data_IF_529440531603
#
_entry.id   IF_529440531603
#
_cell.length_a   1.000
_cell.length_b   1.000
_cell.length_c   1.000
_cell.angle_alpha   90.00
_cell.angle_beta   90.00
_cell.angle_gamma   90.00
#
_symmetry.space_group_name_H-M   'P 1'
#
loop_
_entity.id
_entity.type
_entity.pdbx_description
1 polymer ?
#
# COMPACT_ATOMS: atom_id res chain seq x y z
N UNK A 1 -12.07 -13.90 -82.52
CA UNK A 1 -12.85 -14.76 -81.18
C UNK A 1 -11.51 -14.57 -80.13
N UNK A 2 -11.67 -13.78 -78.80
CA UNK A 2 -11.91 -14.55 -77.95
C UNK A 2 -10.81 -15.14 -77.20
N UNK A 3 -9.90 -15.05 -76.04
CA UNK A 3 -10.33 -14.43 -74.98
C UNK A 3 -9.11 -14.10 -73.97
N UNK A 4 -9.27 -12.87 -73.34
CA UNK A 4 -7.93 -12.92 -72.21
C UNK A 4 -8.55 -13.08 -71.30
N UNK A 5 -7.53 -13.80 -70.16
CA UNK A 5 -8.01 -14.49 -68.78
C UNK A 5 -6.88 -13.84 -68.39
N UNK A 6 -7.23 -12.10 -67.57
CA UNK A 6 -6.54 -11.86 -66.25
C UNK A 6 -6.76 -13.13 -64.89
N UNK A 7 -5.28 -13.38 -64.82
CA UNK A 7 -5.10 -14.35 -63.51
C UNK A 7 -5.05 -13.51 -62.36
N UNK A 8 -5.99 -13.23 -61.84
CA UNK A 8 -6.28 -12.81 -60.60
C UNK A 8 -5.23 -13.68 -59.36
N UNK A 9 -4.29 -13.37 -58.90
CA UNK A 9 -3.39 -14.05 -57.57
C UNK A 9 -3.79 -13.78 -56.49
N UNK A 10 -4.71 -14.69 -55.91
CA UNK A 10 -5.30 -14.34 -54.25
C UNK A 10 -4.64 -14.30 -53.34
N UNK A 11 -3.44 -13.46 -52.58
CA UNK A 11 -2.57 -13.63 -51.35
C UNK A 11 -3.62 -13.86 -50.24
N UNK A 12 -3.70 -15.25 -50.00
CA UNK A 12 -3.58 -15.83 -48.12
C UNK A 12 -3.13 -15.06 -47.56
N UNK A 13 -3.78 -13.54 -47.09
CA UNK A 13 -3.20 -13.10 -45.79
C UNK A 13 -3.62 -14.31 -44.37
N UNK A 14 -2.62 -14.82 -44.42
CA UNK A 14 -3.05 -15.87 -43.09
C UNK A 14 -2.57 -14.39 -41.83
N UNK A 15 -3.94 -13.82 -41.30
CA UNK A 15 -3.94 -13.72 -39.91
C UNK A 15 -3.50 -14.49 -38.35
N UNK A 16 -2.37 -14.05 -38.06
CA UNK A 16 -1.92 -15.35 -36.78
C UNK A 16 -2.68 -14.42 -35.57
N UNK A 17 -3.68 -15.06 -35.61
CA UNK A 17 -4.74 -14.60 -34.57
C UNK A 17 -3.77 -14.84 -33.19
N UNK A 18 -3.12 -14.10 -32.59
CA UNK A 18 -2.42 -14.01 -31.31
C UNK A 18 -3.32 -14.46 -30.16
N UNK A 19 -2.82 -15.53 -29.78
CA UNK A 19 -3.64 -15.85 -28.22
C UNK A 19 -4.10 -15.02 -27.55
N UNK A 20 -5.40 -14.56 -27.46
CA UNK A 20 -6.25 -13.30 -26.29
C UNK A 20 -5.82 -14.10 -24.77
N UNK A 21 -4.67 -14.28 -24.56
CA UNK A 21 -4.02 -14.85 -23.21
C UNK A 21 -4.73 -13.93 -22.59
N UNK A 22 -6.06 -14.88 -21.52
CA UNK A 22 -6.78 -14.45 -20.71
C UNK A 22 -5.92 -13.66 -19.87
N UNK A 23 -6.29 -11.79 -19.44
CA UNK A 23 -5.74 -11.42 -18.63
C UNK A 23 -6.75 -11.73 -17.44
N UNK A 24 -5.45 -12.64 -17.14
CA UNK A 24 -5.78 -13.29 -15.83
C UNK A 24 -5.83 -12.14 -14.93
N UNK A 25 -6.76 -11.28 -14.51
CA UNK A 25 -6.40 -10.34 -13.30
C UNK A 25 -6.02 -11.35 -11.75
N UNK A 26 -4.93 -11.39 -11.82
CA UNK A 26 -4.27 -12.57 -10.55
C UNK A 26 -4.77 -11.19 -9.63
N UNK A 27 -5.98 -10.45 -9.28
CA UNK A 27 -6.30 -9.84 -7.81
C UNK A 27 -5.21 -11.03 -6.71
N UNK A 28 -4.60 -10.65 -6.64
CA UNK A 28 -3.52 -10.81 -5.06
C UNK A 28 -4.54 -11.39 -4.32
N UNK A 29 -4.60 -12.96 -3.50
CA UNK A 29 -5.26 -13.95 -3.36
C UNK A 29 -4.91 -13.69 -1.76
N UNK A 30 -3.77 -12.56 -1.70
CA UNK A 30 -4.15 -11.88 0.12
C UNK A 30 -4.92 -11.07 0.19
N UNK A 31 -5.31 -11.30 1.15
CA UNK A 31 -6.71 -10.23 1.87
C UNK A 31 -5.40 -9.03 2.00
N UNK A 32 -5.90 -7.58 1.56
CA UNK A 32 -5.20 -6.95 2.22
C UNK A 32 -5.76 -6.20 3.51
N UNK A 33 -4.54 -5.51 4.25
CA UNK A 33 -4.26 -5.26 5.26
C UNK A 33 -5.56 -3.41 5.63
N UNK A 34 -5.81 -3.88 7.05
CA UNK A 34 -6.51 -2.53 7.78
C UNK A 34 -5.73 -2.02 8.99
N UNK A 35 -5.18 -0.95 8.59
CA UNK A 35 -4.81 -0.24 10.12
C UNK A 35 -6.09 0.02 11.14
N UNK A 36 -5.72 -0.12 12.41
CA UNK A 36 -6.49 -0.02 13.27
C UNK A 36 -6.48 1.19 14.13
N UNK A 37 -7.26 2.30 15.17
CA UNK A 37 -7.03 2.71 16.24
C UNK A 37 -5.87 3.20 16.11
N UNK A 38 -4.82 3.88 15.02
CA UNK A 38 -3.63 4.15 14.91
C UNK A 38 -3.86 5.97 15.44
N UNK A 39 -3.01 5.91 16.70
CA UNK A 39 -2.70 7.00 17.17
C UNK A 39 -0.86 7.51 17.16
N UNK A 40 -0.92 8.55 17.18
CA UNK A 40 0.87 9.58 16.92
C UNK A 40 0.89 10.18 17.86
N UNK A 41 1.83 9.77 19.28
CA UNK A 41 2.02 10.82 20.26
C UNK A 41 3.46 11.86 20.45
N UNK A 42 3.44 13.08 20.23
CA UNK A 42 4.64 13.46 20.33
C UNK A 42 4.39 14.53 21.42
N UNK A 43 4.49 14.55 22.81
CA UNK A 43 4.07 15.22 23.63
C UNK A 43 5.55 15.71 23.85
N UNK A 44 6.53 14.91 23.41
CA UNK A 44 8.04 15.34 23.46
C UNK A 44 8.37 15.51 22.09
N UNK A 45 8.32 16.55 21.71
CA UNK A 45 9.08 17.22 20.23
C UNK A 45 9.98 16.24 19.73
N UNK A 46 10.97 15.49 20.40
CA UNK A 46 11.76 14.43 19.95
C UNK A 46 11.54 13.42 20.34
N UNK A 47 10.25 12.93 20.50
CA UNK A 47 10.08 11.32 20.78
C UNK A 47 8.60 11.15 19.99
N UNK A 48 8.69 10.84 19.06
CA UNK A 48 6.65 10.46 18.22
C UNK A 48 6.32 8.79 18.71
N UNK A 49 5.97 8.26 19.55
CA UNK A 49 5.56 7.31 19.91
C UNK A 49 4.34 6.76 18.40
N UNK A 50 3.90 5.46 18.04
CA UNK A 50 3.30 5.39 17.31
C UNK A 50 2.71 3.98 17.13
N UNK A 51 1.20 4.13 17.61
CA UNK A 51 0.61 3.34 18.13
C UNK A 51 -0.67 2.65 17.72
N UNK A 52 -0.84 1.66 16.86
CA UNK A 52 -1.99 0.82 15.85
C UNK A 52 -2.04 -0.49 15.91
N UNK A 53 -3.27 -1.13 15.58
CA UNK A 53 -3.25 -2.86 15.17
C UNK A 53 -3.31 -2.83 13.70
N UNK A 54 -3.08 -4.20 13.04
CA UNK A 54 -2.84 -5.08 11.99
C UNK A 54 -4.13 -5.52 12.04
N UNK A 55 -4.94 -5.51 10.97
CA UNK A 55 -5.98 -6.32 10.85
C UNK A 55 -5.62 -6.75 9.19
N UNK A 56 -5.30 -8.31 9.40
CA UNK A 56 -4.48 -8.95 8.18
C UNK A 56 -5.45 -9.32 7.39
N UNK A 57 -6.88 -9.44 7.91
CA UNK A 57 -7.92 -9.56 6.96
C UNK A 57 -7.91 -11.38 6.58
N UNK A 58 -7.24 -11.98 7.54
CA UNK A 58 -7.10 -13.61 7.45
C UNK A 58 -7.81 -14.14 7.57
N UNK A 59 -9.07 -13.84 8.49
CA UNK A 59 -10.10 -14.37 9.32
C UNK A 59 -9.82 -14.74 10.77
N UNK A 60 -8.92 -14.18 11.07
CA UNK A 60 -8.21 -13.92 12.45
C UNK A 60 -8.75 -12.40 13.31
N UNK A 61 -9.41 -13.37 14.32
CA UNK A 61 -10.70 -12.49 15.11
C UNK A 61 -10.19 -11.08 15.79
N UNK A 62 -8.66 -11.09 16.04
CA UNK A 62 -7.40 -10.43 16.50
C UNK A 62 -6.64 -9.66 15.84
N UNK A 63 -6.56 -8.16 15.93
CA UNK A 63 -5.80 -7.49 15.22
C UNK A 63 -4.02 -7.48 15.71
N UNK A 64 -3.27 -7.50 15.15
CA UNK A 64 -1.90 -7.55 15.50
C UNK A 64 -1.26 -6.23 16.34
N UNK A 65 -1.35 -5.72 17.43
CA UNK A 65 -0.74 -4.87 18.29
C UNK A 65 0.93 -4.61 17.41
N UNK A 66 0.77 -3.20 17.66
CA UNK A 66 1.95 -2.71 16.86
C UNK A 66 2.26 -0.94 17.58
N UNK A 67 3.79 -0.96 18.34
CA UNK A 67 4.24 -0.09 18.22
C UNK A 67 5.33 0.03 18.07
N UNK A 68 5.56 1.54 17.63
CA UNK A 68 6.88 2.33 17.24
C UNK A 68 7.41 3.64 17.79
N UNK A 69 8.80 3.79 18.31
CA UNK A 69 9.29 5.13 19.15
C UNK A 69 9.87 5.60 17.54
N UNK A 70 9.57 6.91 17.37
CA UNK A 70 10.78 7.78 16.91
C UNK A 70 11.40 8.93 17.49
N UNK A 71 12.88 8.84 17.71
CA UNK A 71 13.81 9.63 18.24
C UNK A 71 14.45 10.72 17.62
N UNK A 72 13.99 11.10 17.08
CA UNK A 72 14.70 12.60 15.38
C UNK A 72 14.13 13.35 16.93
N UNK A 73 15.31 14.16 16.20
CA UNK A 73 15.48 15.87 16.74
C UNK A 73 14.74 16.67 15.24
N UNK A 74 13.79 17.24 15.23
CA UNK A 74 12.64 16.77 15.83
C UNK A 74 11.95 15.53 15.44
N UNK A 75 11.34 15.22 16.00
CA UNK A 75 10.51 13.33 15.37
C UNK A 75 9.12 13.81 15.15
N UNK A 76 8.87 14.96 15.23
CA UNK A 76 7.10 15.70 14.42
C UNK A 76 7.38 16.08 13.31
N UNK A 77 8.55 15.94 12.63
CA UNK A 77 8.43 16.04 11.18
C UNK A 77 9.51 14.98 10.39
N UNK A 78 10.44 14.18 10.86
CA UNK A 78 10.69 12.96 10.52
C UNK A 78 10.27 12.14 9.68
N UNK A 79 10.95 11.13 8.91
CA UNK A 79 10.28 10.82 8.16
C UNK A 79 11.38 9.58 8.49
N UNK A 80 10.51 8.17 8.77
CA UNK A 80 11.98 6.83 9.01
C UNK A 80 11.40 5.73 7.86
N UNK A 81 12.31 4.83 8.09
CA UNK A 81 12.44 3.24 7.10
C UNK A 81 12.33 2.28 8.21
N UNK A 82 11.95 1.11 8.28
CA UNK A 82 12.48 -0.24 8.44
C UNK A 82 12.50 -0.43 9.62
N UNK A 83 11.76 0.15 10.79
CA UNK A 83 11.45 0.23 12.14
C UNK A 83 10.64 -0.91 12.51
N UNK A 84 11.36 -1.79 13.28
CA UNK A 84 10.38 -3.04 13.51
C UNK A 84 9.34 -2.97 14.67
N UNK A 85 8.28 -3.39 14.37
CA UNK A 85 7.38 -3.50 15.38
C UNK A 85 7.25 -3.81 16.34
N UNK A 86 7.09 -3.39 18.17
CA UNK A 86 8.01 -4.05 19.15
C UNK A 86 6.95 -5.39 19.82
N UNK A 87 5.49 -5.50 19.13
CA UNK A 87 5.06 -6.88 19.52
C UNK A 87 5.03 -7.71 18.52
N UNK A 88 5.37 -7.65 17.03
CA UNK A 88 5.50 -8.44 15.97
C UNK A 88 6.54 -7.94 14.94
N UNK A 89 7.71 -8.85 15.38
CA UNK A 89 9.12 -8.69 15.19
C UNK A 89 9.04 -8.90 13.10
N UNK A 90 8.21 -9.22 12.75
CA UNK A 90 7.65 -9.75 11.84
C UNK A 90 7.50 -8.61 10.51
N UNK A 91 6.67 -7.58 11.71
CA UNK A 91 6.25 -6.38 10.67
C UNK A 91 7.52 -5.36 10.87
N UNK A 92 8.05 -4.29 9.29
CA UNK A 92 8.77 -3.46 9.89
C UNK A 92 7.75 -2.01 9.64
N UNK A 93 8.13 -1.03 10.54
CA UNK A 93 7.09 0.44 9.99
C UNK A 93 8.04 1.34 9.05
N UNK A 94 7.58 1.68 8.51
CA UNK A 94 7.94 3.25 7.45
C UNK A 94 7.00 4.31 7.82
N UNK A 95 7.54 5.33 7.88
CA UNK A 95 7.17 6.67 7.97
C UNK A 95 7.34 7.92 6.99
N UNK A 96 6.59 8.40 5.90
CA UNK A 96 7.11 9.38 4.98
C UNK A 96 6.26 10.73 4.83
N UNK A 97 6.63 11.62 5.25
CA UNK A 97 5.83 12.99 5.49
C UNK A 97 6.23 14.07 4.27
N UNK A 98 5.25 14.02 2.88
CA UNK A 98 5.27 15.12 2.01
C UNK A 98 4.45 16.57 3.30
N UNK A 99 5.84 17.11 3.06
CA UNK A 99 5.78 18.79 4.17
C UNK A 99 5.08 19.43 3.29
N UNK A 100 5.08 19.67 2.13
CA UNK A 100 4.11 20.15 0.79
C UNK A 100 2.82 20.44 0.50
N UNK A 101 2.60 19.14 0.38
CA UNK A 101 0.83 18.32 0.39
C UNK A 101 0.69 18.44 1.42
N UNK A 102 1.45 18.33 2.86
CA UNK A 102 0.75 18.33 3.99
C UNK A 102 0.45 16.78 3.98
N UNK A 103 0.90 15.66 3.53
CA UNK A 103 0.30 13.87 3.48
C UNK A 103 0.75 13.17 4.11
N UNK A 104 0.82 11.59 4.95
CA UNK A 104 1.98 10.75 5.31
C UNK A 104 1.50 9.79 4.31
N UNK A 105 2.50 8.91 4.19
CA UNK A 105 2.23 7.11 4.00
C UNK A 105 3.05 6.72 4.95
N UNK A 106 2.02 5.74 5.64
CA UNK A 106 2.46 4.80 6.75
C UNK A 106 2.66 3.54 5.87
N UNK A 107 4.04 3.11 5.69
CA UNK A 107 4.33 1.62 4.95
C UNK A 107 4.53 0.40 5.93
N UNK A 108 3.98 -0.61 5.63
CA UNK A 108 3.92 -1.88 6.65
C UNK A 108 4.26 -2.76 5.70
N UNK A 109 5.80 -3.45 6.19
CA UNK A 109 6.35 -4.68 5.30
C UNK A 109 6.02 -6.11 6.46
N UNK A 110 5.51 -7.08 5.73
CA UNK A 110 5.39 -8.19 6.84
C UNK A 110 6.97 -8.94 5.99
N UNK A 111 7.73 -9.01 6.58
CA UNK A 111 8.93 -10.06 6.36
C UNK A 111 9.30 -10.96 5.88
N UNK A 112 8.20 -11.46 6.60
CA UNK A 112 8.38 -13.18 6.02
C UNK A 112 7.17 -13.55 5.29
N UNK A 113 6.24 -12.95 5.30
CA UNK A 113 5.07 -13.32 3.76
C UNK A 113 5.72 -12.39 2.61
N UNK A 114 6.72 -11.74 2.61
CA UNK A 114 7.06 -10.92 1.77
C UNK A 114 5.68 -9.98 0.55
N UNK A 115 5.31 -9.18 2.12
CA UNK A 115 3.98 -8.43 1.79
C UNK A 115 4.03 -7.03 1.74
N UNK A 116 3.94 -5.73 1.28
CA UNK A 116 4.19 -4.65 1.36
C UNK A 116 2.29 -4.01 1.22
N UNK A 117 2.13 -2.94 2.61
CA UNK A 117 0.76 -2.39 2.01
C UNK A 117 0.90 -0.87 2.64
N UNK A 118 0.69 0.31 1.85
CA UNK A 118 0.94 1.30 2.22
C UNK A 118 -0.55 1.96 2.83
N UNK A 119 -0.69 3.05 3.54
CA UNK A 119 -1.74 3.56 4.45
C UNK A 119 -1.55 5.18 4.07
N UNK A 120 -2.00 5.84 3.44
CA UNK A 120 -2.35 7.40 3.20
C UNK A 120 -3.16 7.84 4.36
N UNK A 121 -2.60 8.98 4.83
CA UNK A 121 -3.14 9.83 5.61
C UNK A 121 -2.62 11.59 5.46
N UNK A 122 -3.86 12.43 5.12
CA UNK A 122 -4.04 13.96 5.10
C UNK A 122 -3.60 15.12 6.46
N UNK A 123 -2.84 15.96 6.82
CA UNK A 123 -2.70 16.64 7.76
C UNK A 123 -2.45 15.60 8.96
N UNK A 124 -1.15 14.95 8.93
CA UNK A 124 -0.84 14.36 9.79
C UNK A 124 -0.25 14.89 11.05
N UNK A 125 0.26 16.74 10.95
CA UNK A 125 0.45 17.01 12.34
C UNK A 125 -1.14 18.02 12.69
N UNK A 126 -2.04 17.59 12.47
CA UNK A 126 -2.87 18.78 12.91
C UNK A 126 -3.85 17.94 14.12
N UNK A 127 -3.62 18.21 15.46
CA UNK A 127 -4.26 17.79 16.75
C UNK A 127 -2.74 17.61 16.89
N UNK A 128 -2.00 17.40 16.78
CA UNK A 128 -0.86 17.75 17.99
C UNK A 128 -0.94 18.39 19.59
N UNK A 129 -0.26 17.59 20.49
CA UNK A 129 0.62 16.67 20.38
C UNK A 129 0.14 14.94 20.23
N UNK A 130 -0.87 14.69 20.59
CA UNK A 130 -1.52 13.61 20.02
C UNK A 130 -2.57 13.60 19.55
N UNK A 131 -2.68 12.67 18.46
CA UNK A 131 -3.27 12.54 16.68
C UNK A 131 -4.00 11.28 16.98
N UNK A 132 -4.97 11.08 16.62
CA UNK A 132 -5.53 9.49 15.90
C UNK A 132 -6.05 9.71 14.79
N UNK A 133 -5.60 8.72 14.08
CA UNK A 133 -5.80 8.93 12.62
C UNK A 133 -7.30 7.87 12.53
N UNK A 134 -8.06 7.77 11.38
CA UNK A 134 -8.83 6.79 10.78
C UNK A 134 -8.48 5.60 10.31
N UNK A 135 -9.25 4.78 10.56
CA UNK A 135 -8.92 3.29 10.40
C UNK A 135 -9.05 3.34 8.94
N UNK A 136 -7.77 2.95 8.32
CA UNK A 136 -7.19 2.49 6.73
C UNK A 136 -7.14 1.32 6.17
N UNK A 137 -8.08 0.66 5.47
CA UNK A 137 -7.59 -0.15 4.21
C UNK A 137 -8.65 -1.71 4.27
N UNK A 138 -8.19 -2.38 3.95
CA UNK A 138 -8.15 -2.52 2.64
C UNK A 138 -9.04 -1.82 1.77
N UNK A 139 -8.80 -0.51 0.72
CA UNK A 139 -9.65 0.36 0.09
C UNK A 139 -9.51 0.00 -1.25
N UNK A 140 -11.31 -0.50 -1.38
CA UNK A 140 -11.84 -1.08 -2.71
C UNK A 140 -10.50 0.11 -3.93
N UNK A 141 -10.01 -0.56 -5.47
CA UNK A 141 -9.32 0.28 -6.32
C UNK A 141 -10.79 0.71 -6.81
N UNK A 142 -10.49 2.04 -6.46
CA UNK A 142 -11.59 3.10 -7.72
C UNK A 142 -11.09 2.86 -9.10
N UNK A 143 -12.02 2.09 -10.21
CA UNK A 143 -11.80 2.26 -11.31
C UNK A 143 -12.30 3.42 -12.01
N UNK A 144 -11.53 4.46 -12.25
CA UNK A 144 -12.24 5.93 -13.40
C UNK A 144 -12.21 5.52 -14.60
#
# INVERSE_FOLDING_TARGET
MQFQILAFTALLSTALAAPAGLLSTRQSSSPGWTIRSFTRNCTDPNICTYTFSIDVNNGSSTPVPCTIVDTAEPATTHSFYGVPCTQANNFAVSWGWNTQDDFTVLTLVNQTALQEAFFGYDHPNVGLPVVSYADVGPNAVQHT
#
